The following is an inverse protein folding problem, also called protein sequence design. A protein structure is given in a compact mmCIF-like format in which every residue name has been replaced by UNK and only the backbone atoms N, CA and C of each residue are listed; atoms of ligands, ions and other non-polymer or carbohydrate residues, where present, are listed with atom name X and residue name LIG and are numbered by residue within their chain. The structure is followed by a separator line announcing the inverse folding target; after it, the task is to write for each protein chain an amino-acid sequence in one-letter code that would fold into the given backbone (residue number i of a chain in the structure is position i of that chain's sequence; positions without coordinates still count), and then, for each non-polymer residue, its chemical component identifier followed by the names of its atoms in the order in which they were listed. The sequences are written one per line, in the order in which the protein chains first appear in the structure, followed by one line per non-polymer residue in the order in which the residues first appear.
data_IF_644495413908
#
_entry.id   IF_644495413908
#
_cell.length_a   1.000
_cell.length_b   1.000
_cell.length_c   1.000
_cell.angle_alpha   90.00
_cell.angle_beta   90.00
_cell.angle_gamma   90.00
#
_symmetry.space_group_name_H-M   'P 1'
#
loop_
_entity.id
_entity.type
_entity.pdbx_description
1 polymer ?
#
# COMPACT_ATOMS: atom_id res chain seq x y z
N UNK A 1 10.52 -13.59 -12.89
CA UNK A 1 8.92 -13.02 -12.57
C UNK A 1 10.39 -11.64 -11.78
N UNK A 2 9.86 -10.57 -12.12
CA UNK A 2 10.86 -9.33 -11.45
C UNK A 2 9.65 -9.45 -9.95
N UNK A 3 10.71 -9.00 -9.22
CA UNK A 3 9.78 -8.71 -7.66
C UNK A 3 8.97 -7.90 -7.79
N UNK A 4 8.88 -6.91 -8.53
CA UNK A 4 7.65 -5.80 -8.71
C UNK A 4 6.07 -6.22 -9.61
N UNK A 5 6.74 -7.40 -10.03
CA UNK A 5 5.11 -7.75 -10.94
C UNK A 5 4.87 -8.89 -9.80
N UNK A 6 5.22 -9.66 -8.67
CA UNK A 6 4.88 -10.37 -7.85
C UNK A 6 4.49 -9.39 -6.95
N UNK A 7 4.90 -8.39 -6.37
CA UNK A 7 4.31 -7.52 -5.33
C UNK A 7 2.75 -6.66 -6.02
N UNK A 8 2.58 -6.90 -7.47
CA UNK A 8 1.39 -5.91 -7.93
C UNK A 8 0.59 -7.46 -7.54
N UNK A 9 0.87 -8.73 -8.21
CA UNK A 9 -0.31 -9.70 -8.16
C UNK A 9 -0.80 -10.31 -6.50
N UNK A 10 0.42 -9.89 -5.64
CA UNK A 10 0.07 -10.28 -4.12
C UNK A 10 -0.62 -9.53 -3.20
N UNK A 11 -0.33 -7.93 -4.24
CA UNK A 11 -1.45 -6.29 -3.32
C UNK A 11 -2.98 -6.49 -4.23
N UNK A 12 -3.07 -6.68 -5.53
CA UNK A 12 -3.91 -7.21 -5.69
C UNK A 12 -4.84 -7.97 -4.84
N UNK A 13 -4.23 -9.27 -4.77
CA UNK A 13 -5.58 -10.58 -4.33
C UNK A 13 -5.17 -10.12 -2.95
N UNK A 14 -4.67 -9.06 -1.24
CA UNK A 14 -5.02 -8.83 -0.83
C UNK A 14 -5.75 -8.05 -0.75
N UNK A 15 -6.36 -7.18 -1.44
CA UNK A 15 -7.81 -6.09 -1.76
C UNK A 15 -8.52 -7.07 -1.93
N UNK A 16 -8.66 -7.97 -2.86
CA UNK A 16 -9.98 -8.63 -3.27
C UNK A 16 -9.83 -9.84 -1.90
N UNK A 17 -9.32 -10.12 -1.50
CA UNK A 17 -9.55 -11.41 -0.25
C UNK A 17 -10.54 -10.28 0.55
N UNK A 18 -9.99 -9.11 0.98
CA UNK A 18 -10.60 -8.18 2.12
C UNK A 18 -12.17 -8.02 1.39
N UNK A 19 -11.80 -7.07 0.06
CA UNK A 19 -13.07 -6.78 -0.50
C UNK A 19 -14.41 -7.97 -0.28
N UNK A 20 -13.90 -9.47 -1.03
CA UNK A 20 -14.81 -10.65 -0.46
C UNK A 20 -15.27 -10.55 1.01
N UNK A 21 -14.77 -10.67 1.94
CA UNK A 21 -14.90 -10.53 2.93
C UNK A 21 -16.27 -8.77 3.64
N UNK A 22 -16.06 -8.43 2.96
CA UNK A 22 -17.14 -6.96 2.99
C UNK A 22 -16.08 -5.98 4.47
N UNK A 23 -15.07 -6.29 4.37
CA UNK A 23 -14.08 -5.36 4.91
C UNK A 23 -14.18 -3.69 4.52
N UNK A 24 -14.75 -2.83 5.19
CA UNK A 24 -14.78 -1.33 4.74
C UNK A 24 -13.69 -0.90 5.39
N UNK A 25 -13.25 -0.89 6.62
CA UNK A 25 -12.13 -0.16 6.38
C UNK A 25 -10.72 -0.98 6.95
N UNK A 26 -9.67 -0.83 5.83
CA UNK A 26 -8.45 -1.05 6.06
C UNK A 26 -7.06 -0.27 6.33
N UNK A 27 -6.72 -0.80 7.20
CA UNK A 27 -4.99 -0.32 7.66
C UNK A 27 -3.96 -1.47 7.21
N UNK A 28 -3.28 -0.54 6.10
CA UNK A 28 -1.95 -0.72 5.35
C UNK A 28 -0.64 -0.26 5.95
N UNK A 29 0.53 -0.74 5.19
CA UNK A 29 1.45 -0.10 5.43
C UNK A 29 2.83 -0.40 4.43
N UNK A 30 3.84 -0.34 4.57
CA UNK A 30 5.13 -0.24 3.97
C UNK A 30 5.13 -1.65 4.18
N UNK A 31 4.92 -2.48 3.55
CA UNK A 31 4.57 -4.42 3.67
C UNK A 31 6.04 -4.72 2.72
N UNK A 32 7.12 -5.75 3.65
CA UNK A 32 7.92 -5.73 3.39
C UNK A 32 9.21 -4.71 3.22
N UNK A 33 9.24 -3.71 3.53
CA UNK A 33 10.19 -2.62 3.14
C UNK A 33 11.19 -2.27 4.10
N UNK A 34 11.02 -3.62 5.13
CA UNK A 34 11.95 -3.14 6.15
C UNK A 34 12.85 -4.52 5.95
N UNK A 35 12.75 -5.80 6.94
CA UNK A 35 13.66 -6.84 6.65
C UNK A 35 13.80 -7.72 5.28
N UNK A 36 12.72 -7.55 4.59
CA UNK A 36 12.81 -8.00 3.34
C UNK A 36 13.44 -7.62 2.41
N UNK A 37 13.21 -5.91 2.34
CA UNK A 37 14.22 -4.68 1.37
C UNK A 37 13.92 -4.50 0.46
N UNK A 38 11.96 -4.87 0.54
CA UNK A 38 11.54 -4.65 -0.71
C UNK A 38 11.67 -2.69 -1.02
N UNK A 39 11.35 -2.15 -2.45
CA UNK A 39 11.45 -1.00 -2.71
C UNK A 39 10.12 -0.32 -1.79
N UNK A 40 9.96 0.84 -1.47
CA UNK A 40 8.78 1.38 -0.91
C UNK A 40 7.98 2.11 -2.20
N UNK A 41 8.45 2.25 -2.73
CA UNK A 41 8.31 3.59 -4.18
C UNK A 41 7.28 1.67 -4.60
N UNK A 42 7.97 0.92 -5.12
CA UNK A 42 7.50 -0.34 -5.60
C UNK A 42 5.96 -1.18 -4.64
N UNK A 43 6.12 -0.87 -3.69
CA UNK A 43 5.16 -1.43 -2.82
C UNK A 43 4.25 -0.34 -2.87
N UNK A 44 4.14 1.00 -2.96
CA UNK A 44 3.24 1.81 -2.82
C UNK A 44 2.53 1.70 -4.39
N UNK A 45 3.63 2.03 -4.69
CA UNK A 45 2.74 1.85 -6.32
C UNK A 45 1.76 0.52 -6.97
N UNK A 46 2.29 -0.65 -6.41
CA UNK A 46 1.22 -2.05 -6.09
C UNK A 46 0.31 -1.84 -5.64
N UNK A 47 0.12 -0.96 -4.46
CA UNK A 47 -1.20 -0.72 -3.60
C UNK A 47 -1.67 0.40 -4.10
N UNK A 48 -1.70 0.87 -5.09
CA UNK A 48 -2.46 1.96 -6.03
C UNK A 48 -2.93 1.58 -6.94
N UNK A 49 -2.05 0.41 -8.11
CA UNK A 49 -3.01 0.14 -8.79
C UNK A 49 -3.81 -0.76 -8.33
N UNK A 50 -3.83 -1.81 -7.14
CA UNK A 50 -4.65 -2.82 -6.70
C UNK A 50 -6.16 -1.81 -6.09
N UNK A 51 -5.75 -0.78 -5.28
CA UNK A 51 -6.24 -0.17 -5.03
C UNK A 51 -7.49 0.71 -6.17
N UNK A 52 -7.07 1.00 -7.79
CA UNK A 52 -7.68 1.26 -8.62
C UNK A 52 -8.94 0.19 -9.29
N UNK A 53 -8.20 -0.99 -8.77
CA UNK A 53 -9.36 -2.25 -9.31
C UNK A 53 -10.16 -2.22 -7.85
N UNK A 54 -10.26 -1.99 -6.80
CA UNK A 54 -10.50 -3.01 -5.83
C UNK A 54 -10.82 -1.89 -4.36
N UNK A 55 -10.63 -0.33 -4.84
CA UNK A 55 -10.83 0.55 -3.83
C UNK A 55 -12.13 1.06 -3.54
N UNK A 56 -13.19 0.90 -4.55
CA UNK A 56 -14.32 0.87 -4.10
C UNK A 56 -15.09 0.31 -3.49
N UNK A 57 -14.91 -0.68 -3.02
CA UNK A 57 -15.22 -1.83 -1.77
C UNK A 57 -14.61 -1.33 -0.28
N UNK A 58 -14.02 -0.16 0.12
CA UNK A 58 -13.49 0.40 1.03
C UNK A 58 -13.94 1.75 1.58
N UNK A 59 -14.85 2.03 2.29
CA UNK A 59 -14.95 3.45 2.75
C UNK A 59 -13.61 4.29 3.23
N UNK A 60 -12.60 3.11 4.04
CA UNK A 60 -11.35 4.23 4.78
C UNK A 60 -10.22 2.88 4.24
N UNK A 61 -9.12 3.55 4.05
CA UNK A 61 -7.95 2.79 3.81
C UNK A 61 -6.47 4.01 4.60
N UNK A 62 -6.15 3.31 5.21
CA UNK A 62 -5.35 4.18 6.07
C UNK A 62 -3.56 2.92 5.88
N UNK A 63 -2.87 3.95 5.03
CA UNK A 63 -1.41 3.44 5.51
C UNK A 63 -0.83 3.90 6.52
N UNK A 64 -0.59 3.03 7.65
CA UNK A 64 -0.13 3.49 8.67
C UNK A 64 1.47 3.36 8.86
N UNK A 65 2.29 4.00 8.50
CA UNK A 65 3.70 3.55 8.06
C UNK A 65 4.22 4.36 8.85
N UNK A 66 4.78 3.84 10.34
CA UNK A 66 5.47 4.37 11.56
C UNK A 66 6.83 3.87 11.29
N UNK A 67 7.46 4.86 11.65
CA UNK A 67 9.71 4.79 11.52
C UNK A 67 9.99 5.90 12.72
N UNK A 68 10.66 5.35 13.35
CA UNK A 68 11.14 5.78 14.08
C UNK A 68 12.54 7.48 13.77
N UNK A 69 12.69 7.04 12.42
CA UNK A 69 13.85 7.97 12.13
C UNK A 69 12.69 8.50 11.28
N UNK A 70 13.22 10.56 11.90
CA UNK A 70 12.70 11.31 11.09
C UNK A 70 12.92 11.47 9.65
N UNK A 71 14.06 11.37 8.74
CA UNK A 71 13.90 10.88 7.69
C UNK A 71 13.47 9.79 7.09
N UNK A 72 12.27 9.22 7.02
CA UNK A 72 11.62 7.76 6.54
C UNK A 72 11.46 7.56 5.46
N UNK A 73 12.53 6.79 4.56
CA UNK A 73 12.34 6.57 2.97
C UNK A 73 10.86 5.64 2.97
N UNK A 74 10.59 4.71 3.73
CA UNK A 74 9.15 4.32 4.30
C UNK A 74 8.12 5.66 3.80
N UNK A 75 7.77 6.39 4.91
CA UNK A 75 6.49 7.29 4.68
C UNK A 75 6.72 8.18 3.88
N UNK A 76 8.07 8.80 3.48
CA UNK A 76 8.38 9.75 1.93
C UNK A 76 7.45 8.98 0.94
N UNK A 77 8.06 8.01 0.57
CA UNK A 77 7.57 6.87 -0.53
C UNK A 77 5.14 6.60 -0.49
N UNK A 78 4.88 6.33 0.58
CA UNK A 78 3.77 6.53 1.01
C UNK A 78 2.91 7.87 0.70
N UNK A 79 3.56 9.18 1.54
CA UNK A 79 3.25 10.49 1.16
C UNK A 79 3.13 10.77 -0.12
N UNK A 80 4.10 10.47 -0.56
CA UNK A 80 4.44 11.04 -2.44
C UNK A 80 3.37 10.35 -3.41
N UNK A 81 3.28 9.26 -3.00
CA UNK A 81 1.85 8.44 -3.25
C UNK A 81 0.67 8.78 -3.40
N UNK A 82 0.21 8.86 -2.47
CA UNK A 82 -1.22 8.50 -1.16
C UNK A 82 -1.58 10.25 -0.65
N UNK A 83 -0.45 11.25 -0.47
CA UNK A 83 -0.98 12.31 0.01
C UNK A 83 -2.03 12.58 -0.53
N UNK A 84 -3.40 13.29 -0.25
CA UNK A 84 -4.62 13.94 -0.93
C UNK A 84 -3.43 16.02 -0.86
N UNK A 85 -3.40 15.69 -2.55
CA UNK A 85 -3.49 17.19 -2.55
C UNK A 85 -4.94 18.00 -1.41
N UNK A 86 -4.87 18.95 -0.65
CA UNK A 86 -5.79 19.06 -0.29
C UNK A 86 -6.66 19.73 -0.50
N UNK A 87 -7.98 18.77 -0.06
CA UNK A 87 -9.21 19.59 -0.87
C UNK A 87 -10.05 19.76 0.18
#
# INVERSE_FOLDING_TARGET
MPVRAILTERATRVLAVAARHEVRDLVLGAWGCGVFRNDPAEVAAAFEGALTCHGAAFERVVFAVWDRTPDSANRAAFTARFAAADA
#
